data_IF_834320301408
#
_entry.id   IF_834320301408
#
_cell.length_a   1.000
_cell.length_b   1.000
_cell.length_c   1.000
_cell.angle_alpha   90.00
_cell.angle_beta   90.00
_cell.angle_gamma   90.00
#
_symmetry.space_group_name_H-M   'P 1'
#
loop_
_entity.id
_entity.type
_entity.pdbx_description
1 polymer ?
#
# COMPACT_ATOMS: atom_id res chain seq x y z
N UNK A 1 -11.92 -23.71 -18.38
CA UNK A 1 -12.14 -22.57 -19.16
C UNK A 1 -12.12 -22.21 -20.70
N UNK A 2 -12.76 -22.45 -21.07
CA UNK A 2 -12.99 -21.92 -22.63
C UNK A 2 -12.29 -20.90 -23.17
N UNK A 3 -11.85 -20.80 -24.29
CA UNK A 3 -10.74 -19.97 -25.33
C UNK A 3 -11.31 -18.57 -25.19
N UNK A 4 -12.79 -17.99 -24.82
CA UNK A 4 -13.31 -17.00 -25.15
C UNK A 4 -12.89 -16.47 -24.41
N UNK A 5 -13.20 -16.68 -23.13
CA UNK A 5 -12.35 -16.13 -21.94
C UNK A 5 -11.09 -15.37 -21.65
N UNK A 6 -10.36 -16.46 -22.25
CA UNK A 6 -9.26 -16.00 -21.87
C UNK A 6 -8.99 -14.52 -22.93
N UNK A 7 -9.42 -14.69 -24.39
CA UNK A 7 -8.95 -13.64 -24.92
C UNK A 7 -9.82 -12.63 -24.33
N UNK A 8 -10.81 -12.33 -24.29
CA UNK A 8 -11.56 -11.11 -23.58
C UNK A 8 -10.87 -10.76 -22.42
N UNK A 9 -10.39 -11.56 -21.45
CA UNK A 9 -9.54 -11.21 -20.21
C UNK A 9 -8.02 -10.40 -21.05
N UNK A 10 -7.88 -10.92 -21.91
CA UNK A 10 -6.43 -10.09 -22.28
C UNK A 10 -6.57 -8.73 -22.91
N UNK A 11 -7.31 -8.51 -23.51
CA UNK A 11 -8.03 -7.26 -24.08
C UNK A 11 -8.41 -6.82 -23.01
N UNK A 12 -9.00 -6.78 -21.99
CA UNK A 12 -9.38 -6.21 -20.71
C UNK A 12 -7.92 -5.57 -20.16
N UNK A 13 -6.76 -6.68 -20.04
CA UNK A 13 -5.43 -6.03 -19.29
C UNK A 13 -4.98 -5.32 -20.14
N UNK A 14 -4.47 -5.76 -21.54
CA UNK A 14 -4.37 -4.45 -22.67
C UNK A 14 -4.75 -3.26 -22.72
N UNK A 15 -6.43 -3.07 -22.40
CA UNK A 15 -6.60 -1.93 -22.43
C UNK A 15 -6.70 -0.95 -20.68
N UNK A 16 -6.85 -1.83 -19.52
CA UNK A 16 -5.96 -1.35 -18.66
C UNK A 16 -4.50 -1.02 -18.70
N UNK A 17 -3.75 -1.39 -19.74
CA UNK A 17 -2.24 -0.64 -19.57
C UNK A 17 -1.28 -1.99 -18.99
N UNK A 18 -1.98 -3.15 -18.55
CA UNK A 18 -1.01 -4.10 -17.50
C UNK A 18 -0.57 -5.14 -18.56
N UNK A 19 -0.70 -5.55 -19.52
CA UNK A 19 0.32 -5.57 -20.74
C UNK A 19 0.08 -5.10 -22.09
N UNK A 20 0.93 -5.79 -23.00
CA UNK A 20 1.04 -4.86 -24.13
C UNK A 20 1.23 -6.47 -25.34
N UNK A 21 0.44 -6.00 -26.59
CA UNK A 21 0.77 -6.85 -27.81
C UNK A 21 2.32 -6.86 -28.21
N UNK A 22 3.18 -7.35 -28.66
CA UNK A 22 3.65 -7.66 -29.41
C UNK A 22 3.85 -8.51 -30.99
N UNK A 23 4.24 -8.43 -31.88
CA UNK A 23 3.91 -9.42 -33.23
C UNK A 23 3.52 -10.81 -32.83
N UNK A 24 3.84 -11.63 -31.92
CA UNK A 24 3.77 -12.75 -31.99
C UNK A 24 3.27 -13.40 -30.42
N UNK A 25 3.27 -12.36 -29.40
CA UNK A 25 2.91 -12.33 -27.84
C UNK A 25 2.22 -11.84 -27.46
N UNK A 26 1.80 -11.70 -26.08
CA UNK A 26 1.48 -10.89 -25.08
C UNK A 26 2.66 -10.51 -23.84
N UNK A 27 2.86 -9.51 -23.88
CA UNK A 27 4.21 -9.07 -22.59
C UNK A 27 3.86 -8.45 -21.39
N UNK A 28 3.90 -8.64 -20.11
CA UNK A 28 3.22 -8.03 -19.45
C UNK A 28 4.28 -6.21 -19.65
N UNK A 29 3.54 -4.93 -18.97
CA UNK A 29 4.21 -3.88 -18.75
C UNK A 29 5.10 -3.61 -17.66
N UNK A 30 6.50 -2.56 -17.62
CA UNK A 30 6.66 -2.91 -16.59
C UNK A 30 6.09 -2.38 -15.32
N UNK A 31 5.73 -2.70 -13.96
CA UNK A 31 5.66 -2.24 -12.98
C UNK A 31 5.76 -0.58 -12.91
N UNK A 32 6.54 -0.14 -12.98
CA UNK A 32 7.00 1.52 -13.41
C UNK A 32 5.97 2.07 -14.60
N UNK A 33 5.20 1.11 -15.45
CA UNK A 33 4.75 2.00 -16.08
C UNK A 33 2.93 1.61 -16.03
N UNK A 34 2.94 0.96 -15.07
CA UNK A 34 1.21 -0.45 -14.82
C UNK A 34 0.76 -0.05 -13.63
N UNK A 35 1.61 0.49 -12.67
CA UNK A 35 1.41 0.92 -11.16
C UNK A 35 1.66 2.73 -10.70
N UNK A 36 1.42 3.39 -10.76
CA UNK A 36 1.68 4.69 -10.29
C UNK A 36 1.99 5.12 -8.88
N UNK A 37 0.81 4.72 -7.97
CA UNK A 37 1.09 5.06 -6.96
C UNK A 37 2.45 4.39 -6.48
N UNK A 38 3.21 5.24 -5.52
CA UNK A 38 4.40 4.96 -5.08
C UNK A 38 4.82 4.58 -4.00
N UNK A 39 3.75 4.60 -2.68
CA UNK A 39 3.45 4.51 -1.78
C UNK A 39 1.75 4.71 -1.49
N UNK A 40 1.43 3.58 -0.32
CA UNK A 40 0.57 3.66 0.64
C UNK A 40 0.64 3.49 1.81
N UNK A 41 0.45 4.63 2.47
CA UNK A 41 0.69 5.21 3.84
C UNK A 41 -0.73 5.10 4.83
N UNK A 42 -0.43 3.84 5.05
CA UNK A 42 -1.65 3.85 6.27
C UNK A 42 -1.31 4.21 7.77
N UNK A 43 -2.35 5.45 8.16
CA UNK A 43 -2.26 5.81 9.86
C UNK A 43 -3.18 5.20 10.28
N UNK A 44 -2.95 4.87 11.60
CA UNK A 44 -4.28 4.57 12.66
C UNK A 44 -4.18 5.57 13.39
N UNK A 45 -4.88 6.20 13.85
CA UNK A 45 -4.90 7.35 15.02
C UNK A 45 -6.09 7.20 16.20
N UNK A 46 -6.06 6.75 17.05
CA UNK A 46 -6.43 6.18 18.60
C UNK A 46 -5.67 6.97 19.52
N UNK A 47 -7.12 7.15 20.28
CA UNK A 47 -6.25 7.85 21.85
C UNK A 47 -6.74 6.99 22.96
N UNK A 48 -7.04 5.57 23.28
CA UNK A 48 -6.93 4.82 24.06
C UNK A 48 -6.54 3.93 23.98
N UNK A 49 -6.72 2.66 23.17
CA UNK A 49 -6.74 0.84 23.19
C UNK A 49 -5.75 0.95 21.84
N UNK A 50 -4.28 0.61 22.83
CA UNK A 50 -3.41 0.84 21.93
C UNK A 50 -2.77 -0.31 21.75
N UNK A 51 -2.70 -1.97 22.11
CA UNK A 51 -2.97 -2.89 21.95
C UNK A 51 -3.65 -3.35 20.55
N UNK A 52 -4.76 -2.74 20.70
CA UNK A 52 -5.52 -3.10 19.27
C UNK A 52 -5.17 -2.21 18.51
N UNK A 53 -4.90 -1.09 18.81
CA UNK A 53 -4.23 -0.08 17.63
C UNK A 53 -2.49 -0.96 16.62
N UNK A 54 -2.14 -1.38 17.62
CA UNK A 54 -0.50 -2.06 16.75
C UNK A 54 -1.66 -2.57 15.97
N UNK A 55 -2.27 -4.01 16.48
CA UNK A 55 -2.94 -5.06 15.46
C UNK A 55 -3.49 -4.54 14.21
N UNK A 56 -4.21 -3.31 14.53
CA UNK A 56 -4.85 -2.59 13.40
C UNK A 56 -3.97 -2.16 12.59
N UNK A 57 -2.78 -1.36 12.94
CA UNK A 57 -1.60 -1.05 11.99
C UNK A 57 -0.59 -2.01 11.40
N UNK A 58 -0.85 -3.18 11.71
CA UNK A 58 -0.22 -4.35 11.40
C UNK A 58 -0.97 -5.16 10.32
N UNK A 59 -2.32 -5.51 10.30
CA UNK A 59 -3.11 -5.31 9.32
C UNK A 59 -3.07 -4.50 8.34
N UNK A 60 -2.81 -3.23 8.53
CA UNK A 60 -2.93 -1.99 7.35
C UNK A 60 -1.75 -2.52 6.21
N UNK A 61 -0.74 -3.54 7.06
CA UNK A 61 1.11 -3.94 6.21
C UNK A 61 0.80 -4.63 5.17
N UNK A 62 -0.45 -5.56 4.91
CA UNK A 62 -1.53 -6.50 3.89
C UNK A 62 -1.15 -5.56 2.61
N UNK A 63 -1.90 -4.13 2.33
CA UNK A 63 -1.82 -3.41 1.58
C UNK A 63 -1.17 -1.87 1.15
N UNK A 64 -0.39 -1.52 2.36
CA UNK A 64 0.44 -0.61 2.92
C UNK A 64 1.81 -0.59 2.62
N UNK A 65 2.44 0.29 1.97
CA UNK A 65 3.99 0.08 1.89
C UNK A 65 4.64 0.40 3.27
N UNK A 66 3.64 1.33 3.81
CA UNK A 66 4.31 1.83 5.16
C UNK A 66 3.06 1.73 5.96
N UNK A 67 2.68 1.27 7.75
CA UNK A 67 1.77 1.59 8.08
C UNK A 67 2.23 1.99 9.84
N UNK A 68 1.28 2.87 10.55
CA UNK A 68 1.88 3.58 11.39
C UNK A 68 0.55 3.85 12.54
N UNK A 69 0.96 3.70 13.42
CA UNK A 69 0.17 4.70 14.80
C UNK A 69 0.64 6.24 14.88
N UNK A 70 -0.89 6.45 15.12
CA UNK A 70 -0.51 7.99 15.61
C UNK A 70 -1.29 8.37 16.94
N UNK A 71 -0.16 8.83 18.35
CA UNK A 71 -0.52 8.66 19.68
C UNK A 71 -0.09 9.73 20.35
N UNK A 72 -0.66 9.85 21.07
CA UNK A 72 -0.11 11.56 21.90
C UNK A 72 1.38 12.05 22.23
N UNK A 73 2.21 12.50 22.33
CA UNK A 73 3.15 12.73 22.66
C UNK A 73 3.76 12.13 24.07
N UNK A 74 3.12 12.39 24.63
CA UNK A 74 3.22 11.89 26.25
C UNK A 74 3.25 10.47 26.70
N UNK A 75 2.34 9.34 25.28
CA UNK A 75 2.49 8.26 25.30
C UNK A 75 2.97 7.56 25.18
N UNK A 76 4.42 7.72 24.29
CA UNK A 76 5.47 7.26 23.37
C UNK A 76 6.19 6.51 24.77
N UNK A 77 5.64 5.24 25.03
CA UNK A 77 6.32 4.48 25.99
C UNK A 77 7.57 3.88 24.76
N UNK A 78 8.85 3.65 25.96
CA UNK A 78 9.47 2.01 25.12
C UNK A 78 9.12 1.04 24.89
N UNK A 79 8.12 0.62 25.42
CA UNK A 79 7.31 -0.43 25.60
C UNK A 79 6.41 -0.61 24.48
N UNK A 80 5.79 0.57 23.96
CA UNK A 80 5.31 1.03 22.68
C UNK A 80 5.50 0.39 21.14
N UNK A 81 7.17 1.34 21.26
CA UNK A 81 8.27 1.08 20.52
C UNK A 81 8.78 0.45 20.40
N UNK A 82 8.86 -0.79 21.48
CA UNK A 82 9.59 -1.45 20.81
C UNK A 82 9.04 -2.75 19.89
N UNK A 83 7.64 -2.80 20.77
CA UNK A 83 6.35 -3.49 19.72
C UNK A 83 6.30 -3.14 18.87
N UNK A 84 6.06 -2.06 18.42
CA UNK A 84 5.70 -1.67 17.16
C UNK A 84 6.75 -1.74 16.15
N UNK A 85 8.39 -1.61 16.61
CA UNK A 85 9.37 -1.71 15.76
C UNK A 85 9.71 -3.52 15.43
N UNK A 86 8.79 -4.43 16.21
CA UNK A 86 9.10 -5.62 15.88
C UNK A 86 7.82 -6.01 15.02
N UNK A 87 7.01 -5.29 14.89
CA UNK A 87 5.53 -5.78 14.18
C UNK A 87 5.67 -4.75 12.61
N UNK A 88 7.03 -4.03 12.63
CA UNK A 88 7.54 -3.09 11.37
C UNK A 88 6.32 -2.06 10.93
N UNK A 89 6.26 -1.63 12.53
CA UNK A 89 4.92 -0.20 12.47
C UNK A 89 5.73 0.79 12.74
N UNK A 90 4.83 2.11 12.63
CA UNK A 90 5.73 2.97 12.60
C UNK A 90 5.36 3.57 13.47
N UNK A 91 6.06 4.27 14.39
CA UNK A 91 4.77 5.19 15.64
C UNK A 91 5.34 6.80 15.44
N UNK A 92 4.07 6.89 15.40
CA UNK A 92 4.18 8.83 15.01
C UNK A 92 3.52 9.43 16.28
N UNK A 93 3.82 10.80 16.82
CA UNK A 93 3.62 11.44 17.68
C UNK A 93 2.56 12.69 17.09
N UNK A 94 1.89 13.49 17.63
CA UNK A 94 0.78 14.70 17.32
C UNK A 94 1.74 15.77 16.77
N UNK A 95 3.06 15.93 17.66
CA UNK A 95 3.86 17.09 17.47
C UNK A 95 4.68 16.62 16.24
N UNK A 96 4.90 15.49 15.74
CA UNK A 96 5.97 14.90 14.54
C UNK A 96 5.17 15.18 13.26
N UNK A 97 5.22 16.55 12.80
CA UNK A 97 4.87 17.45 11.60
C UNK A 97 4.70 16.70 10.74
N UNK A 98 5.92 16.36 10.14
CA UNK A 98 6.21 14.90 9.08
C UNK A 98 6.58 14.08 9.37
N UNK A 99 5.88 12.91 8.26
CA UNK A 99 6.31 11.84 8.42
C UNK A 99 7.33 11.56 7.30
N UNK A 100 8.78 11.23 8.13
CA UNK A 100 9.60 10.49 7.26
C UNK A 100 9.70 9.15 6.38
N UNK A 101 8.68 9.15 5.29
CA UNK A 101 8.87 8.12 4.58
C UNK A 101 10.34 7.44 3.76
N UNK A 102 11.11 7.65 4.25
CA UNK A 102 12.08 7.22 3.84
C UNK A 102 13.00 6.05 4.55
N UNK A 103 12.55 6.31 6.02
CA UNK A 103 12.86 5.58 6.86
C UNK A 103 11.87 4.15 7.05
N UNK A 104 11.05 4.34 6.76
CA UNK A 104 9.94 3.63 6.38
C UNK A 104 10.68 2.27 5.30
N UNK A 105 10.47 0.94 5.99
CA UNK A 105 10.97 -0.04 4.48
C UNK A 105 9.73 0.06 3.40
N UNK A 106 10.02 0.70 2.29
CA UNK A 106 9.17 0.34 1.21
C UNK A 106 9.20 -0.25 0.63
N UNK A 107 8.64 -1.36 0.99
CA UNK A 107 8.66 -2.58 0.30
C UNK A 107 8.24 -2.48 -0.75
N UNK A 108 8.39 -3.47 -2.06
CA UNK A 108 8.57 -3.27 -4.01
C UNK A 108 6.84 -3.39 -3.54
N UNK A 109 6.74 -1.89 -4.33
CA UNK A 109 4.86 -2.25 -4.69
C UNK A 109 4.71 -2.60 -6.31
N UNK A 110 3.74 -3.41 -6.42
CA UNK A 110 2.64 -3.48 -5.47
C UNK A 110 2.52 -4.42 -4.43
N UNK A 111 2.03 -4.15 -3.27
CA UNK A 111 2.42 -5.06 -2.22
C UNK A 111 1.77 -6.29 -1.99
N UNK A 112 -0.21 -6.17 -2.99
CA UNK A 112 -1.00 -6.88 -2.66
C UNK A 112 -1.95 -6.71 -3.74
N UNK A 113 -3.06 -7.48 -3.79
CA UNK A 113 -4.15 -6.99 -4.42
C UNK A 113 -4.77 -5.81 -4.07
N UNK A 114 -4.87 -5.28 -3.10
CA UNK A 114 -5.77 -4.32 -2.61
C UNK A 114 -5.04 -2.84 -2.83
N UNK A 115 -3.65 -2.96 -3.04
CA UNK A 115 -2.43 -1.93 -3.20
C UNK A 115 -3.05 -1.58 -4.74
N UNK A 116 -3.23 -2.72 -5.80
CA UNK A 116 -3.78 -2.62 -7.21
C UNK A 116 -5.14 -1.70 -7.35
N UNK A 117 -6.49 -2.31 -6.33
CA UNK A 117 -7.39 -1.77 -6.26
C UNK A 117 -7.06 0.10 -5.75
N UNK A 118 -6.35 0.33 -4.83
CA UNK A 118 -5.94 1.96 -4.69
C UNK A 118 -4.85 2.78 -5.99
N UNK A 119 -4.38 1.74 -6.56
CA UNK A 119 -4.20 2.31 -7.81
C UNK A 119 -4.74 2.44 -8.63
N UNK A 120 -5.80 1.77 -9.00
CA UNK A 120 -6.90 1.98 -10.24
C UNK A 120 -8.08 3.41 -9.58
N UNK A 121 -8.11 3.06 -7.80
CA UNK A 121 -8.94 4.35 -7.74
C UNK A 121 -8.19 5.66 -7.65
N UNK A 122 -6.72 5.75 -7.50
CA UNK A 122 -5.94 7.08 -7.93
C UNK A 122 -6.24 7.30 -9.17
N UNK A 123 -5.91 6.40 -10.28
CA UNK A 123 -6.24 6.76 -11.42
C UNK A 123 -7.84 7.52 -11.89
N UNK A 124 -8.34 6.53 -11.66
CA UNK A 124 -9.91 7.24 -12.12
C UNK A 124 -10.09 8.63 -11.40
N UNK A 125 -9.96 9.27 -10.04
CA UNK A 125 -9.65 10.56 -9.23
C UNK A 125 -9.36 11.30 -9.84
N UNK A 126 -8.18 11.53 -10.05
CA UNK A 126 -7.37 12.44 -11.06
C UNK A 126 -7.70 12.30 -12.73
N UNK A 127 -8.87 11.88 -13.23
CA UNK A 127 -8.72 11.80 -14.70
C UNK A 127 -10.41 12.42 -14.73
N UNK A 128 -11.07 13.17 -13.21
CA UNK A 128 -12.33 13.86 -13.15
C UNK A 128 -11.98 15.10 -13.16
#
# INVERSE_FOLDING_TARGET
MTGRNVAASVERLEAAGTVRRMKDRWAARPLSQAFAVRAIVAIEAKMKEWDAVLQQAWLNTWFASASFVLVPQGRRSKGLLTRAERMGIGVLTDEMGKVDLRRCSTGAQPVSYASWLFNEWVWRAEWR
#
